data_IF_906099964001
#
_entry.id   IF_906099964001
#
_cell.length_a   1.000
_cell.length_b   1.000
_cell.length_c   1.000
_cell.angle_alpha   90.00
_cell.angle_beta   90.00
_cell.angle_gamma   90.00
#
_symmetry.space_group_name_H-M   'P 1'
#
loop_
_entity.id
_entity.type
_entity.pdbx_description
1 polymer ?
#
# COMPACT_ATOMS: atom_id res chain seq x y z
N UNK A 1 -16.45 -23.22 14.20
CA UNK A 1 -16.03 -22.11 14.43
C UNK A 1 -14.78 -22.23 14.06
N UNK A 2 -14.29 -22.07 12.32
CA UNK A 2 -12.67 -21.70 12.68
C UNK A 2 -12.27 -20.37 13.17
N UNK A 3 -11.36 -20.94 13.71
CA UNK A 3 -10.59 -20.10 14.28
C UNK A 3 -9.76 -19.52 13.18
N UNK A 4 -9.81 -17.93 13.06
CA UNK A 4 -9.57 -17.53 12.36
C UNK A 4 -7.72 -17.24 12.21
N UNK A 5 -7.10 -17.58 13.16
CA UNK A 5 -6.09 -17.29 13.71
C UNK A 5 -5.03 -18.47 13.74
N UNK A 6 -5.21 -19.18 13.22
CA UNK A 6 -3.92 -19.74 12.07
C UNK A 6 -3.34 -18.87 10.97
N UNK A 7 -1.86 -18.96 11.29
CA UNK A 7 -1.28 -18.36 10.53
C UNK A 7 -1.14 -19.11 9.19
N UNK A 8 -1.77 -18.43 8.09
CA UNK A 8 -1.96 -18.57 6.57
C UNK A 8 -0.85 -17.82 5.72
N UNK A 9 0.21 -18.28 4.63
CA UNK A 9 1.23 -17.96 4.55
C UNK A 9 0.66 -17.45 2.80
N UNK A 10 1.16 -16.86 2.11
CA UNK A 10 1.33 -16.69 0.66
C UNK A 10 2.35 -16.22 -0.01
N UNK A 11 3.00 -16.53 -1.25
CA UNK A 11 4.68 -15.50 -1.34
C UNK A 11 3.65 -14.96 -2.92
N UNK A 12 4.29 -13.71 -2.95
CA UNK A 12 3.68 -12.87 -3.81
C UNK A 12 4.79 -12.04 -4.38
N UNK A 13 5.58 -11.57 -5.63
CA UNK A 13 6.70 -10.72 -5.79
C UNK A 13 5.91 -9.32 -6.23
N UNK A 14 5.92 -8.01 -5.80
CA UNK A 14 5.24 -7.24 -6.27
C UNK A 14 6.39 -6.15 -7.47
N UNK A 15 6.27 -6.09 -8.46
CA UNK A 15 7.08 -5.23 -9.37
C UNK A 15 6.89 -3.86 -8.97
N UNK A 16 7.24 -3.02 -8.86
CA UNK A 16 7.88 -1.38 -8.34
C UNK A 16 6.16 -0.82 -8.54
N UNK A 17 5.46 -1.06 -10.29
CA UNK A 17 4.53 -0.37 -10.46
C UNK A 17 3.09 -0.87 -9.92
N UNK A 18 3.71 -2.37 -9.53
CA UNK A 18 1.95 -2.56 -8.71
C UNK A 18 2.14 -1.95 -7.19
N UNK A 19 3.38 -1.80 -6.42
CA UNK A 19 3.44 -1.28 -5.47
C UNK A 19 2.56 0.12 -4.97
N UNK A 20 3.29 0.83 -6.30
CA UNK A 20 3.02 2.63 -6.52
C UNK A 20 1.61 2.33 -6.50
N UNK A 21 1.10 1.59 -7.55
CA UNK A 21 -0.45 1.82 -7.70
C UNK A 21 -1.35 1.60 -6.54
N UNK A 22 -0.74 0.62 -5.55
CA UNK A 22 -1.60 -0.29 -4.56
C UNK A 22 -1.15 0.91 -3.83
N UNK A 23 -0.14 1.40 -3.18
CA UNK A 23 -0.52 2.68 -2.70
C UNK A 23 -1.01 3.55 -2.62
N UNK A 24 -1.17 3.83 -3.80
CA UNK A 24 -2.25 4.78 -4.10
C UNK A 24 -3.67 4.94 -3.76
N UNK A 25 -4.02 3.69 -4.33
CA UNK A 25 -5.32 2.91 -3.99
C UNK A 25 -5.81 2.96 -2.82
N UNK A 26 -4.95 2.20 -1.98
CA UNK A 26 -5.11 2.18 -0.48
C UNK A 26 -5.13 3.26 0.60
N UNK A 27 -4.58 4.39 -0.26
CA UNK A 27 -4.24 5.98 0.16
C UNK A 27 -5.84 6.54 0.00
N UNK A 28 -6.19 6.38 -1.23
CA UNK A 28 -7.11 7.07 -1.49
C UNK A 28 -8.94 6.67 -1.07
N UNK A 29 -8.95 5.08 -0.54
CA UNK A 29 -9.49 4.42 -0.25
C UNK A 29 -9.35 4.28 1.39
N UNK A 30 -8.37 4.41 1.99
CA UNK A 30 -7.99 4.16 3.45
C UNK A 30 -9.46 4.72 4.62
N UNK A 31 -10.32 5.25 4.57
CA UNK A 31 -11.58 4.92 5.04
C UNK A 31 -12.71 4.23 4.69
N UNK A 32 -12.51 3.61 3.64
CA UNK A 32 -12.97 2.09 3.55
C UNK A 32 -12.14 0.67 4.00
N UNK A 33 -11.27 0.72 4.27
CA UNK A 33 -10.90 -0.09 4.74
C UNK A 33 -11.13 -0.78 5.98
N UNK A 34 -11.02 -2.10 6.05
CA UNK A 34 -10.85 -2.93 6.79
C UNK A 34 -9.89 -2.67 7.98
N UNK A 35 -10.15 -2.89 8.99
CA UNK A 35 -8.94 -2.64 10.09
C UNK A 35 -8.06 -3.80 10.44
N UNK A 36 -8.57 -4.53 9.82
CA UNK A 36 -7.47 -6.32 10.11
C UNK A 36 -6.39 -5.44 9.08
N UNK A 37 -6.83 -4.98 7.73
CA UNK A 37 -5.53 -4.67 7.00
C UNK A 37 -4.75 -3.73 7.58
N UNK A 38 -4.89 -3.22 8.37
CA UNK A 38 -3.98 -1.24 8.97
C UNK A 38 -2.63 -1.79 8.99
N UNK A 39 -2.22 -3.00 9.59
CA UNK A 39 -0.45 -3.25 9.64
C UNK A 39 0.11 -3.60 8.26
N UNK A 40 -0.35 -4.18 7.35
CA UNK A 40 -0.36 -4.03 5.37
C UNK A 40 -0.36 -2.92 5.35
N UNK A 41 -1.25 -1.78 5.51
CA UNK A 41 -1.37 -0.64 4.73
C UNK A 41 -0.04 0.25 5.18
N UNK A 42 0.08 0.12 6.31
CA UNK A 42 1.65 0.78 7.28
C UNK A 42 2.96 0.49 7.10
N UNK A 43 3.05 -1.41 6.83
CA UNK A 43 3.90 -1.80 5.92
C UNK A 43 3.91 -1.02 4.82
N UNK A 44 3.33 -1.36 3.51
CA UNK A 44 3.63 -0.69 2.47
C UNK A 44 4.18 1.08 2.53
N UNK A 45 3.14 1.50 3.39
CA UNK A 45 3.82 3.20 3.76
C UNK A 45 4.47 3.43 3.82
N UNK A 46 5.19 2.60 5.64
CA UNK A 46 6.62 2.83 5.30
C UNK A 46 7.56 2.13 4.27
N UNK A 47 7.41 1.17 3.39
CA UNK A 47 8.77 0.74 2.20
C UNK A 47 8.74 2.12 1.74
N UNK A 48 7.07 2.79 1.27
CA UNK A 48 7.54 3.83 0.23
C UNK A 48 8.67 4.92 0.95
N UNK A 49 8.17 5.33 2.39
CA UNK A 49 8.76 6.57 2.88
C UNK A 49 10.53 5.85 3.37
N UNK A 50 10.69 4.66 3.29
CA UNK A 50 11.92 4.59 3.42
C UNK A 50 12.75 4.40 2.11
N UNK A 51 12.10 4.94 1.19
CA UNK A 51 12.81 4.45 -0.21
C UNK A 51 13.00 5.47 -0.90
N UNK A 52 11.65 6.39 -0.47
CA UNK A 52 12.20 7.78 -1.16
C UNK A 52 12.42 8.71 -0.71
N UNK A 53 12.72 9.80 -0.78
CA UNK A 53 13.36 11.03 -0.50
C UNK A 53 12.04 12.04 0.14
N UNK A 54 12.22 12.84 1.13
CA UNK A 54 11.07 13.41 1.81
C UNK A 54 10.12 14.12 0.01
N UNK A 55 11.17 14.68 -0.99
CA UNK A 55 10.89 15.55 -2.07
C UNK A 55 9.90 14.36 -3.00
N UNK A 56 10.53 13.46 -3.07
CA UNK A 56 9.59 12.04 -4.24
C UNK A 56 8.65 11.57 -3.67
N UNK A 57 8.67 11.63 -1.90
CA UNK A 57 6.89 11.35 -1.29
C UNK A 57 6.06 12.26 -1.59
N UNK A 58 6.64 13.50 -1.24
CA UNK A 58 5.67 14.46 -1.40
C UNK A 58 4.79 14.41 -3.32
N UNK A 59 5.60 14.42 -4.25
CA UNK A 59 5.76 13.79 -5.18
C UNK A 59 4.29 12.97 -5.48
N UNK A 60 5.17 11.89 -4.92
CA UNK A 60 4.22 10.71 -5.26
C UNK A 60 3.23 10.89 -5.05
N UNK A 61 2.33 11.53 -3.13
CA UNK A 61 1.17 11.27 -3.09
C UNK A 61 0.45 12.22 -2.88
N UNK A 62 1.04 13.73 -3.63
CA UNK A 62 0.33 15.08 -4.19
C UNK A 62 0.15 15.17 -5.35
N UNK A 63 1.09 14.55 -6.01
CA UNK A 63 1.30 14.73 -7.82
C UNK A 63 -0.21 13.84 -8.18
N UNK A 64 -0.40 14.67 -8.93
CA UNK A 64 -1.97 13.05 -10.27
C UNK A 64 -1.08 12.97 -11.10
N UNK A 65 -1.10 11.38 -10.25
CA UNK A 65 -0.39 10.17 -10.93
C UNK A 65 -1.68 9.24 -11.75
N UNK A 66 -2.44 10.06 -12.76
CA UNK A 66 -3.43 9.77 -13.54
C UNK A 66 -2.84 8.40 -14.44
N UNK A 67 -1.78 8.07 -14.78
CA UNK A 67 -1.18 6.85 -15.30
C UNK A 67 -1.31 5.32 -14.58
N UNK A 68 -0.96 5.80 -13.14
CA UNK A 68 -1.19 4.60 -12.32
C UNK A 68 -2.75 4.10 -11.53
N UNK A 69 -3.69 4.80 -12.08
CA UNK A 69 -5.14 4.33 -11.45
C UNK A 69 -5.53 4.42 -13.05
N UNK A 70 -4.87 3.86 -14.61
CA UNK A 70 -5.84 3.24 -15.49
C UNK A 70 -5.89 1.53 -15.77
#
# INVERSE_FOLDING_TARGET
MMDLDESAGFNYDFSEKELRSLMLFLRRYQQLMPETLENFIQALEKHFYETMSIGEAEEFFTGKHPELLK
#
